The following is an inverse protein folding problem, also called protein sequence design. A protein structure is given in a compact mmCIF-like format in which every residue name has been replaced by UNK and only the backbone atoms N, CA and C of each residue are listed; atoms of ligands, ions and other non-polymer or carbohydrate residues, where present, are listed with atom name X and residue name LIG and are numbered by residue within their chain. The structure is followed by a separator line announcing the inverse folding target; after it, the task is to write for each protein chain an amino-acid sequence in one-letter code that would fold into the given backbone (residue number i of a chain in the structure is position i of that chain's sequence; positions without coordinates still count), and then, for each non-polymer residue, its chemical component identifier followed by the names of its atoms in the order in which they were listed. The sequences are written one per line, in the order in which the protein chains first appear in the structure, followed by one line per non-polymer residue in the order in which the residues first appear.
data_IF_069444381209
#
_entry.id   IF_069444381209
#
_cell.length_a   1.000
_cell.length_b   1.000
_cell.length_c   1.000
_cell.angle_alpha   90.00
_cell.angle_beta   90.00
_cell.angle_gamma   90.00
#
_symmetry.space_group_name_H-M   'P 1'
#
loop_
_entity.id
_entity.type
_entity.pdbx_description
1 polymer ?
#
# COMPACT_ATOMS: atom_id res chain seq x y z
N UNK A 1 2.63 17.13 15.17
CA UNK A 1 3.18 16.21 13.90
C UNK A 1 1.86 16.04 13.28
N UNK A 2 2.10 15.72 11.63
CA UNK A 2 1.18 15.09 10.95
C UNK A 2 1.64 13.77 11.15
N UNK A 3 0.21 12.60 11.47
CA UNK A 3 0.78 11.36 11.51
C UNK A 3 0.75 10.43 9.81
N UNK A 4 0.82 11.40 8.89
CA UNK A 4 0.47 10.70 7.93
C UNK A 4 1.01 11.96 6.78
N UNK A 5 2.19 11.57 5.57
CA UNK A 5 2.81 12.39 5.09
C UNK A 5 2.62 11.54 3.58
N UNK A 6 2.11 12.51 2.31
CA UNK A 6 1.98 11.62 1.02
C UNK A 6 2.73 12.48 -0.10
N UNK A 7 3.47 11.65 -0.31
CA UNK A 7 4.51 12.24 -1.34
C UNK A 7 4.30 11.61 -2.56
N UNK A 8 3.79 12.59 -3.89
CA UNK A 8 3.19 12.49 -5.26
C UNK A 8 3.61 13.59 -5.83
N UNK A 9 4.37 13.09 -7.06
CA UNK A 9 4.60 14.01 -8.23
C UNK A 9 3.58 14.86 -9.24
N UNK A 10 3.20 16.17 -9.57
CA UNK A 10 1.84 16.97 -9.79
C UNK A 10 0.89 15.68 -10.64
N UNK A 11 1.46 14.90 -11.35
CA UNK A 11 0.37 14.56 -12.00
C UNK A 11 -0.51 13.23 -11.02
N UNK A 12 0.40 12.93 -10.48
CA UNK A 12 -0.20 11.82 -8.99
C UNK A 12 -1.47 12.38 -8.05
N UNK A 13 -0.80 13.68 -7.64
CA UNK A 13 -1.28 14.30 -7.24
C UNK A 13 -2.44 15.18 -7.46
N UNK A 14 -2.62 15.32 -8.70
CA UNK A 14 -3.61 15.86 -9.50
C UNK A 14 -4.80 14.51 -9.50
N UNK A 15 -4.39 13.32 -9.85
CA UNK A 15 -5.11 12.36 -10.08
C UNK A 15 -6.02 11.94 -8.47
N UNK A 16 -5.41 12.23 -7.44
CA UNK A 16 -5.80 12.07 -6.32
C UNK A 16 -6.76 12.62 -5.43
N UNK A 17 -6.51 14.32 -5.99
CA UNK A 17 -7.37 15.56 -5.76
C UNK A 17 -8.80 14.93 -6.53
N UNK A 18 -8.98 14.72 -7.97
CA UNK A 18 -10.04 14.59 -8.44
C UNK A 18 -10.33 13.24 -8.21
N UNK A 19 -10.14 12.30 -7.35
CA UNK A 19 -10.82 11.10 -7.85
C UNK A 19 -10.59 10.13 -6.53
N UNK A 20 -10.09 10.99 -5.39
CA UNK A 20 -9.10 10.10 -4.61
C UNK A 20 -8.09 8.68 -4.94
N UNK A 21 -7.62 8.04 -4.01
CA UNK A 21 -6.60 6.73 -4.21
C UNK A 21 -7.79 5.85 -4.57
N UNK A 22 -7.52 4.77 -6.06
CA UNK A 22 -7.91 3.74 -5.80
C UNK A 22 -7.68 2.76 -6.08
N UNK A 23 -8.35 1.45 -5.59
CA UNK A 23 -7.59 0.40 -5.80
C UNK A 23 -7.00 0.22 -6.91
N UNK A 24 -8.04 0.51 -8.29
CA UNK A 24 -7.49 0.08 -9.30
C UNK A 24 -5.95 0.80 -9.66
N UNK A 25 -6.08 2.58 -9.41
CA UNK A 25 -4.40 2.71 -9.50
C UNK A 25 -3.36 2.39 -8.81
N UNK A 26 -3.38 1.50 -8.15
CA UNK A 26 -1.90 0.66 -7.52
C UNK A 26 -1.59 -0.90 -8.56
N UNK A 27 -0.48 -0.81 -8.31
CA UNK A 27 0.40 -1.66 -9.36
C UNK A 27 1.08 -2.30 -8.34
N UNK A 28 1.32 -1.64 -7.51
CA UNK A 28 2.72 -1.95 -6.47
C UNK A 28 2.39 -1.38 -5.38
N UNK A 29 3.01 -2.77 -4.36
CA UNK A 29 3.52 -2.46 -2.66
C UNK A 29 4.40 -2.73 -3.14
N UNK A 30 5.53 -2.37 -2.44
CA UNK A 30 7.10 -2.53 -1.69
C UNK A 30 6.70 -2.53 0.09
N UNK A 31 6.80 -3.88 0.35
CA UNK A 31 6.93 -3.72 1.87
C UNK A 31 8.01 -3.58 2.55
N UNK A 32 7.83 -2.65 3.22
CA UNK A 32 9.02 -1.94 4.41
C UNK A 32 9.42 -3.39 5.09
N UNK A 33 10.83 -3.51 5.40
CA UNK A 33 11.54 -4.38 5.95
C UNK A 33 12.20 -4.00 7.41
N UNK A 34 12.26 -5.12 8.50
CA UNK A 34 12.18 -4.49 9.66
C UNK A 34 11.53 -4.74 10.72
N UNK A 35 12.46 -4.92 11.83
CA UNK A 35 11.62 -5.09 13.06
C UNK A 35 10.28 -5.79 13.38
N UNK A 36 9.62 -5.66 14.69
CA UNK A 36 7.91 -6.30 14.56
C UNK A 36 6.96 -4.95 13.76
N UNK A 37 7.47 -4.26 12.60
CA UNK A 37 6.47 -3.67 12.03
C UNK A 37 5.18 -4.63 11.46
N UNK A 38 5.67 -5.99 10.91
CA UNK A 38 4.10 -6.70 10.66
C UNK A 38 3.00 -6.68 11.86
N UNK A 39 3.47 -6.77 12.86
CA UNK A 39 2.40 -6.77 14.04
C UNK A 39 1.75 -5.54 13.78
N UNK A 40 2.60 -4.56 14.23
CA UNK A 40 1.71 -2.98 14.60
C UNK A 40 0.67 -2.76 12.75
N UNK A 41 1.28 -3.39 12.22
CA UNK A 41 0.40 -3.07 10.15
C UNK A 41 -0.13 -4.07 10.21
N UNK A 42 -0.81 -5.25 11.04
CA UNK A 42 -1.43 -6.36 10.85
C UNK A 42 -3.01 -5.73 10.58
N UNK A 43 -3.54 -5.07 11.37
CA UNK A 43 -5.18 -4.42 10.62
C UNK A 43 -5.02 -3.58 9.72
N UNK A 44 -4.12 -3.26 9.43
CA UNK A 44 -3.76 -2.06 7.61
C UNK A 44 -3.62 -3.32 6.79
N UNK A 45 -2.92 -4.17 6.88
CA UNK A 45 -2.95 -5.43 5.95
C UNK A 45 -3.47 -5.66 6.12
N UNK A 46 -5.16 -6.08 6.80
CA UNK A 46 -5.72 -7.10 6.46
C UNK A 46 -7.08 -6.69 5.95
N UNK A 47 -6.99 -5.60 6.12
CA UNK A 47 -7.66 -4.22 5.16
C UNK A 47 -7.46 -3.93 4.01
N UNK A 48 -6.42 -3.35 3.58
CA UNK A 48 -5.74 -3.66 2.58
C UNK A 48 -5.53 -4.53 1.69
N UNK A 49 -5.40 -5.75 2.19
CA UNK A 49 -5.25 -7.21 1.36
C UNK A 49 -6.46 -8.16 1.12
N UNK A 50 -7.51 -8.05 1.91
CA UNK A 50 -8.86 -8.16 2.38
C UNK A 50 -9.64 -7.60 1.62
N UNK A 51 -9.38 -6.33 1.54
CA UNK A 51 -10.98 -5.53 1.00
C UNK A 51 -10.33 -4.76 0.09
N UNK A 52 -9.59 -3.61 0.42
CA UNK A 52 -9.14 -2.51 -0.48
C UNK A 52 -8.58 -3.18 -1.49
N UNK A 53 -7.36 -3.65 -2.00
CA UNK A 53 -7.13 -3.89 -2.98
C UNK A 53 -7.78 -4.82 -4.32
N UNK A 54 -8.63 -5.93 -3.54
CA UNK A 54 -9.27 -7.00 -4.38
C UNK A 54 -10.37 -6.10 -5.36
N UNK A 55 -10.52 -4.97 -4.88
CA UNK A 55 -11.90 -4.13 -5.27
C UNK A 55 -11.62 -4.10 -6.01
N UNK A 56 -10.29 -3.90 -7.18
CA UNK A 56 -9.44 -2.81 -8.09
C UNK A 56 -9.91 -3.19 -9.06
N UNK A 57 -9.55 -5.03 -9.61
CA UNK A 57 -9.46 -6.40 -10.13
C UNK A 57 -8.34 -6.37 -11.22
N UNK A 58 -7.45 -5.68 -10.73
CA UNK A 58 -6.08 -5.72 -11.50
C UNK A 58 -5.10 -6.32 -10.76
N UNK A 59 -4.35 -6.83 -11.64
CA UNK A 59 -3.18 -6.92 -10.84
C UNK A 59 -2.19 -6.45 -10.00
N UNK A 60 -1.81 -6.92 -8.67
CA UNK A 60 -0.68 -5.90 -8.16
C UNK A 60 0.53 -6.68 -7.87
N UNK A 61 1.88 -6.56 -8.02
CA UNK A 61 2.80 -7.14 -7.59
C UNK A 61 3.43 -6.23 -6.06
N UNK A 62 3.45 -7.51 -5.25
CA UNK A 62 4.18 -7.35 -3.79
C UNK A 62 5.47 -7.92 -4.16
N UNK A 63 6.21 -6.75 -3.29
CA UNK A 63 7.82 -6.62 -3.50
C UNK A 63 8.07 -6.50 -1.64
N UNK A 64 9.23 -7.34 -1.98
CA UNK A 64 9.29 -7.15 -0.54
C UNK A 64 11.12 -8.21 -0.06
N UNK A 65 11.34 -7.62 0.62
CA UNK A 65 13.34 -8.08 1.32
C UNK A 65 12.87 -8.48 2.52
N UNK A 66 13.55 -9.85 3.07
CA UNK A 66 13.53 -10.12 4.60
C UNK A 66 12.42 -10.77 5.10
N UNK A 67 12.20 -10.25 6.01
CA UNK A 67 11.21 -10.14 6.73
C UNK A 67 9.71 -9.23 6.13
N UNK A 68 9.89 -8.44 5.30
CA UNK A 68 9.29 -7.69 3.83
C UNK A 68 8.47 -8.78 3.09
N UNK A 69 9.47 -9.43 2.57
CA UNK A 69 9.18 -10.58 1.91
C UNK A 69 8.13 -11.51 2.43
N UNK A 70 8.30 -11.76 3.82
CA UNK A 70 7.54 -12.78 4.68
C UNK A 70 6.06 -12.03 4.49
N UNK A 71 6.15 -11.41 4.82
CA UNK A 71 4.45 -10.30 4.89
C UNK A 71 3.92 -9.93 3.33
N UNK A 72 4.83 -10.06 3.06
CA UNK A 72 4.03 -9.98 0.85
C UNK A 72 4.06 -11.05 0.18
N UNK A 73 3.85 -12.45 0.93
CA UNK A 73 4.09 -13.42 0.39
C UNK A 73 2.44 -14.27 0.98
#
# INVERSE_FOLDING_TARGET
MQALQILAGPRARQRLRDHGLRAADVRAVPGAAGGPKGLILSALDAHLFGEFLPSGGQEVHLLGASIGAWRMA
#
